data_IF_399282850819
#
_entry.id   IF_399282850819
#
_cell.length_a   1.000
_cell.length_b   1.000
_cell.length_c   1.000
_cell.angle_alpha   90.00
_cell.angle_beta   90.00
_cell.angle_gamma   90.00
#
_symmetry.space_group_name_H-M   'P 1'
#
loop_
_entity.id
_entity.type
_entity.pdbx_description
1 polymer ?
#
# COMPACT_ATOMS: atom_id res chain seq x y z
N UNK A 1 16.09 -9.24 -5.48
CA UNK A 1 15.05 -7.93 -5.43
C UNK A 1 14.07 -8.91 -4.85
N UNK A 2 13.01 -8.53 -3.65
CA UNK A 2 12.03 -9.34 -3.06
C UNK A 2 10.91 -8.57 -3.09
N UNK A 3 10.37 -8.35 -4.54
CA UNK A 3 9.02 -7.86 -4.75
C UNK A 3 8.08 -8.38 -4.43
N UNK A 4 8.09 -9.21 -4.59
CA UNK A 4 6.86 -9.98 -4.06
C UNK A 4 6.45 -9.76 -2.34
N UNK A 5 7.47 -9.96 -1.80
CA UNK A 5 7.65 -9.85 -0.12
C UNK A 5 6.79 -8.22 0.63
N UNK A 6 7.59 -7.52 -0.67
CA UNK A 6 7.09 -6.39 -0.28
C UNK A 6 5.38 -5.87 -0.62
N UNK A 7 5.13 -6.55 -1.71
CA UNK A 7 3.98 -6.09 -2.03
C UNK A 7 2.77 -7.21 -1.00
N UNK A 8 3.33 -8.49 -0.68
CA UNK A 8 2.55 -9.15 0.77
C UNK A 8 2.44 -8.15 1.61
N UNK A 9 3.50 -7.06 1.87
CA UNK A 9 3.86 -6.12 3.03
C UNK A 9 2.71 -5.31 2.78
N UNK A 10 2.59 -4.78 1.60
CA UNK A 10 1.42 -3.65 1.61
C UNK A 10 0.37 -4.41 1.55
N UNK A 11 -0.68 -5.30 1.56
CA UNK A 11 -1.71 -6.31 1.39
C UNK A 11 -1.49 -6.57 3.30
N UNK A 12 -0.94 -7.28 4.01
CA UNK A 12 -0.91 -7.31 5.37
C UNK A 12 -0.80 -5.76 5.60
N UNK A 13 -0.05 -4.47 5.24
CA UNK A 13 -0.47 -2.98 5.94
C UNK A 13 -2.02 -2.48 5.25
N UNK A 14 -2.66 -2.99 4.18
CA UNK A 14 -3.92 -2.94 4.16
C UNK A 14 -4.97 -3.58 4.93
N UNK A 15 -4.87 -4.65 5.42
CA UNK A 15 -5.81 -5.80 6.04
C UNK A 15 -5.62 -4.57 7.89
N UNK A 16 -4.09 -4.43 8.11
CA UNK A 16 -3.90 -3.38 9.85
C UNK A 16 -5.18 -2.70 9.82
N UNK A 17 -4.94 -1.67 8.32
CA UNK A 17 -5.39 -0.26 8.27
C UNK A 17 -6.80 -0.77 8.30
N UNK A 18 -8.06 -1.52 7.30
CA UNK A 18 -9.17 -2.01 7.56
C UNK A 18 -9.65 -2.61 8.80
N UNK A 19 -8.76 -3.23 9.73
CA UNK A 19 -8.89 -3.78 11.26
C UNK A 19 -9.45 -2.69 12.10
N UNK A 20 -8.10 -1.47 11.90
CA UNK A 20 -8.28 -0.09 12.91
C UNK A 20 -9.55 0.13 12.32
N UNK A 21 -9.87 0.80 11.11
CA UNK A 21 -11.46 1.27 10.90
C UNK A 21 -12.45 0.52 11.70
N UNK A 22 -12.61 -0.50 11.25
CA UNK A 22 -13.59 -1.79 11.95
C UNK A 22 -13.55 -1.77 13.28
N UNK A 23 -12.33 -2.03 14.26
CA UNK A 23 -12.33 -1.63 16.03
C UNK A 23 -12.42 -0.47 16.52
N UNK A 24 -12.03 0.86 15.78
CA UNK A 24 -12.57 1.70 16.04
C UNK A 24 -13.78 2.50 16.16
N UNK A 25 -13.80 2.60 14.33
CA UNK A 25 -15.39 3.16 14.01
C UNK A 25 -16.68 2.37 14.15
N UNK A 26 -16.45 1.00 14.15
CA UNK A 26 -17.18 0.05 13.53
C UNK A 26 -18.38 -0.21 12.47
N UNK A 27 -18.34 0.83 11.76
CA UNK A 27 -18.66 0.95 10.37
C UNK A 27 -17.90 1.11 9.35
N UNK A 28 -18.60 1.06 7.60
CA UNK A 28 -17.89 0.82 7.01
C UNK A 28 -17.20 2.28 6.03
N UNK A 29 -18.06 3.75 7.03
CA UNK A 29 -17.19 4.85 6.44
C UNK A 29 -15.67 4.76 6.93
N UNK A 30 -15.64 4.45 8.47
CA UNK A 30 -14.29 4.37 9.01
C UNK A 30 -13.31 3.33 8.70
N UNK A 31 -13.88 2.14 8.00
CA UNK A 31 -12.95 1.39 7.23
C UNK A 31 -12.50 1.89 5.71
N UNK A 32 -13.47 2.75 5.51
CA UNK A 32 -13.16 3.82 3.59
C UNK A 32 -12.12 4.78 4.45
N UNK A 33 -11.97 5.31 5.32
CA UNK A 33 -11.34 6.14 5.53
C UNK A 33 -10.07 5.71 6.00
N UNK A 34 -9.78 4.51 6.75
CA UNK A 34 -8.42 4.16 7.13
C UNK A 34 -7.99 3.60 5.40
N UNK A 35 -9.34 2.95 4.65
CA UNK A 35 -8.02 2.49 3.41
C UNK A 35 -7.86 3.39 3.00
N UNK A 36 -8.53 4.90 2.52
CA UNK A 36 -7.88 5.96 2.33
C UNK A 36 -6.58 6.20 2.34
N UNK A 37 -6.11 6.31 4.08
CA UNK A 37 -4.89 6.58 4.58
C UNK A 37 -4.00 5.87 4.37
N UNK A 38 -4.13 4.95 3.94
CA UNK A 38 -3.51 3.08 3.67
C UNK A 38 -2.72 4.16 2.43
N UNK A 39 -3.07 4.66 0.81
CA UNK A 39 -2.38 5.05 -0.04
C UNK A 39 -1.39 5.55 0.08
N UNK A 40 -1.39 6.32 0.88
CA UNK A 40 -0.48 7.99 0.87
C UNK A 40 1.00 6.90 1.82
N UNK A 41 0.45 6.23 3.29
CA UNK A 41 1.60 5.88 3.97
C UNK A 41 2.24 4.52 3.15
N UNK A 42 1.52 3.75 2.49
CA UNK A 42 2.04 2.63 1.18
C UNK A 42 3.08 3.61 0.08
N UNK A 43 2.98 4.37 -0.68
CA UNK A 43 3.52 5.42 -0.79
C UNK A 43 4.74 5.48 -0.57
N UNK A 44 5.01 6.18 0.95
CA UNK A 44 5.78 6.20 1.68
C UNK A 44 7.41 5.31 1.29
N UNK A 45 6.14 4.31 2.34
CA UNK A 45 6.96 2.90 2.38
C UNK A 45 7.68 2.36 1.07
N UNK A 46 7.02 2.61 -0.19
CA UNK A 46 7.40 2.13 -1.83
C UNK A 46 8.84 2.58 -2.23
N UNK A 47 8.49 4.54 -1.70
CA UNK A 47 9.53 5.00 -2.20
C UNK A 47 10.66 4.46 -1.49
N UNK A 48 10.70 4.45 -0.02
CA UNK A 48 11.29 4.19 1.15
C UNK A 48 12.34 2.82 0.34
N UNK A 49 11.49 2.05 -0.45
CA UNK A 49 12.13 0.73 -0.80
C UNK A 49 12.63 0.83 -1.65
N UNK A 50 12.44 1.75 -3.02
CA UNK A 50 13.42 2.01 -4.07
C UNK A 50 14.25 2.81 -3.35
N UNK A 51 14.15 3.45 -2.81
CA UNK A 51 15.67 4.47 -1.92
C UNK A 51 16.60 3.54 -1.78
N UNK A 52 16.29 2.19 -0.94
CA UNK A 52 17.35 1.15 -0.13
C UNK A 52 17.82 0.62 -1.17
N UNK A 53 16.81 0.04 -2.58
CA UNK A 53 17.45 -0.17 -3.79
C UNK A 53 18.79 0.46 -4.58
N UNK A 54 18.33 2.19 -5.00
CA UNK A 54 19.44 2.90 -5.12
C UNK A 54 20.29 2.89 -4.12
N UNK A 55 20.26 3.21 -3.12
CA UNK A 55 21.89 3.66 -2.00
C UNK A 55 22.53 2.56 -2.06
N UNK A 56 21.61 1.41 -1.23
CA UNK A 56 22.05 0.17 -0.39
C UNK A 56 22.68 -1.07 -1.60
N UNK A 57 21.93 -1.02 -2.56
CA UNK A 57 22.10 -2.41 -3.43
C UNK A 57 22.89 -1.61 -4.73
N UNK A 58 22.93 -0.51 -5.31
CA UNK A 58 23.65 0.33 -5.94
C UNK A 58 22.64 0.06 -7.19
N UNK A 59 21.55 0.25 -7.27
CA UNK A 59 20.84 -0.25 -9.03
C UNK A 59 20.43 1.09 -9.03
N UNK A 60 20.39 1.75 -10.37
CA UNK A 60 19.97 3.05 -10.91
C UNK A 60 18.56 3.01 -10.42
N UNK A 61 18.07 4.70 -10.72
CA UNK A 61 16.43 5.00 -10.15
C UNK A 61 15.90 4.34 -10.93
N UNK A 62 16.23 4.42 -12.87
CA UNK A 62 15.37 3.55 -13.96
C UNK A 62 15.16 2.24 -13.62
N UNK A 63 15.72 1.23 -13.13
CA UNK A 63 15.76 -0.12 -12.51
C UNK A 63 15.11 -0.28 -11.36
N UNK A 64 14.57 0.59 -10.66
CA UNK A 64 13.78 0.67 -9.49
C UNK A 64 12.36 1.35 -10.00
N UNK A 65 12.76 2.23 -10.97
CA UNK A 65 11.19 2.75 -10.79
C UNK A 65 9.84 2.21 -11.48
N UNK A 66 10.30 0.91 -12.35
CA UNK A 66 8.93 0.47 -12.50
C UNK A 66 8.60 -1.26 -11.38
N UNK A 67 9.56 -1.32 -10.37
CA UNK A 67 9.42 -1.94 -9.37
C UNK A 67 8.94 -1.07 -8.20
N UNK A 68 8.67 0.25 -7.93
CA UNK A 68 8.30 1.11 -7.67
C UNK A 68 6.69 1.03 -7.74
N UNK A 69 6.32 1.48 -9.39
CA UNK A 69 5.07 1.32 -9.74
C UNK A 69 4.38 0.31 -9.51
N UNK A 70 4.98 -0.84 -9.69
CA UNK A 70 4.41 -2.45 -9.77
C UNK A 70 4.14 -2.80 -7.75
N UNK A 71 4.72 -1.94 -7.12
CA UNK A 71 4.75 -2.43 -5.60
C UNK A 71 3.93 -1.15 -4.72
N UNK A 72 3.56 -0.32 -5.71
CA UNK A 72 2.69 0.80 -5.35
C UNK A 72 0.95 0.69 -5.39
N UNK A 73 1.14 0.06 -7.25
CA UNK A 73 -0.53 0.51 -7.89
C UNK A 73 -1.36 -1.03 -7.69
N UNK A 74 -0.39 -2.23 -6.74
CA UNK A 74 -1.01 -3.30 -6.69
C UNK A 74 -1.95 -3.05 -5.75
N UNK A 75 -1.08 -2.94 -4.46
CA UNK A 75 -2.05 -2.79 -3.08
C UNK A 75 -3.02 -1.14 -2.96
N UNK A 76 -2.34 -0.11 -3.93
CA UNK A 76 -3.11 1.20 -3.87
C UNK A 76 -4.44 0.80 -4.72
N UNK A 77 -4.74 0.07 -6.04
CA UNK A 77 -5.59 -0.34 -6.33
C UNK A 77 -6.87 -1.54 -5.67
N UNK A 78 -5.88 -2.30 -5.35
CA UNK A 78 -6.73 -2.73 -3.77
C UNK A 78 -7.75 -1.89 -2.65
N UNK A 79 -6.73 -0.85 -2.51
CA UNK A 79 -7.18 -0.07 -1.27
C UNK A 79 -8.51 0.54 -2.14
N UNK A 80 -8.37 1.13 -2.99
CA UNK A 80 -9.53 1.40 -4.27
C UNK A 80 -10.62 0.70 -4.25
N UNK A 81 -10.10 -0.43 -4.15
CA UNK A 81 -11.28 -1.57 -4.75
C UNK A 81 -11.97 -1.81 -3.39
N UNK A 82 -11.32 -2.08 -1.99
CA UNK A 82 -12.02 -1.85 -1.01
C UNK A 82 -13.14 -0.57 -0.67
N UNK A 83 -12.62 0.37 -0.81
CA UNK A 83 -13.10 2.04 -0.56
C UNK A 83 -14.49 1.78 -1.66
N UNK A 84 -14.12 1.77 -2.51
CA UNK A 84 -15.57 1.14 -3.77
C UNK A 84 -16.58 0.37 -3.47
N UNK A 85 -16.13 -0.75 -2.87
CA UNK A 85 -16.69 -2.30 -2.54
C UNK A 85 -18.30 -1.65 -1.28
N UNK A 86 -17.11 -1.00 -0.42
CA UNK A 86 -17.83 -0.52 1.03
C UNK A 86 -18.36 0.64 0.34
N UNK A 87 -18.68 1.35 -0.45
CA UNK A 87 -18.98 2.75 -0.81
C UNK A 87 -20.44 2.34 -1.38
N UNK A 88 -21.07 1.04 -1.75
CA UNK A 88 -22.35 0.33 -2.15
C UNK A 88 -23.20 -0.29 -1.56
N UNK A 89 -22.23 -0.75 -0.08
CA UNK A 89 -22.93 -1.81 0.92
C UNK A 89 -23.72 -0.60 1.51
#
# INVERSE_FOLDING_TARGET
>A
MHMILVMLTGLLLLAVFALLGTLWGADAASIMLAAKYFIPVWLGVALVNMWVGVHKAGYTVAQELPILLVNFAVPAALALGLVWWLGRA
#
